data_IF_265851254729
#
_entry.id   IF_265851254729
#
_cell.length_a   1.000
_cell.length_b   1.000
_cell.length_c   1.000
_cell.angle_alpha   90.00
_cell.angle_beta   90.00
_cell.angle_gamma   90.00
#
_symmetry.space_group_name_H-M   'P 1'
#
loop_
_entity.id
_entity.type
_entity.pdbx_description
1 polymer ?
#
# COMPACT_ATOMS: atom_id res chain seq x y z
N UNK A 1 -6.54 -22.90 -8.50
CA UNK A 1 -5.66 -21.12 -8.81
C UNK A 1 -5.81 -20.49 -8.42
N UNK A 2 -5.06 -19.70 -7.25
CA UNK A 2 -5.59 -18.42 -6.34
C UNK A 2 -5.21 -17.21 -7.34
N UNK A 3 -5.70 -16.21 -7.82
CA UNK A 3 -4.99 -15.45 -8.13
C UNK A 3 -4.62 -14.20 -7.23
N UNK A 4 -2.98 -13.59 -7.66
CA UNK A 4 -2.60 -12.81 -6.70
C UNK A 4 -2.55 -11.40 -7.06
N UNK A 5 -3.99 -11.07 -7.32
CA UNK A 5 -3.87 -9.89 -7.62
C UNK A 5 -4.73 -8.58 -6.37
N UNK A 6 -4.13 -7.38 -6.64
CA UNK A 6 -5.28 -6.55 -5.23
C UNK A 6 -6.57 -6.19 -5.60
N UNK A 7 -6.97 -6.27 -4.65
CA UNK A 7 -8.50 -5.21 -4.87
C UNK A 7 -8.55 -3.94 -4.13
N UNK A 8 -7.98 -3.34 -4.90
CA UNK A 8 -8.18 -1.77 -4.35
C UNK A 8 -9.53 -1.62 -4.17
N UNK A 9 -10.07 -0.90 -2.56
CA UNK A 9 -11.31 -0.25 -2.38
C UNK A 9 -11.98 0.89 -3.40
N UNK A 10 -13.06 0.82 -3.53
CA UNK A 10 -13.81 1.78 -4.53
C UNK A 10 -13.11 2.96 -3.75
N UNK A 11 -13.11 3.57 -2.58
CA UNK A 11 -12.83 4.39 -1.70
C UNK A 11 -11.52 5.12 -2.47
N UNK A 12 -10.07 4.26 -2.55
CA UNK A 12 -8.96 4.26 -2.95
C UNK A 12 -8.81 4.88 -4.22
N UNK A 13 -9.97 3.91 -5.15
CA UNK A 13 -9.80 3.86 -6.27
C UNK A 13 -10.35 5.05 -7.03
N UNK A 14 -11.64 5.79 -6.22
CA UNK A 14 -12.03 7.09 -6.58
C UNK A 14 -11.64 8.20 -6.38
N UNK A 15 -10.41 8.28 -5.48
CA UNK A 15 -9.62 9.10 -4.37
C UNK A 15 -9.04 9.99 -5.50
N UNK A 16 -9.77 11.55 -5.70
CA UNK A 16 -9.08 12.50 -6.86
C UNK A 16 -7.58 12.65 -5.88
N UNK A 17 -7.55 12.81 -4.77
CA UNK A 17 -6.51 13.15 -4.01
C UNK A 17 -5.17 12.23 -4.27
N UNK A 18 -5.06 10.89 -4.61
CA UNK A 18 -4.49 10.19 -4.89
C UNK A 18 -3.66 10.27 -6.63
N UNK A 19 -2.76 9.81 -6.68
CA UNK A 19 -1.88 9.83 -7.91
C UNK A 19 -2.64 8.74 -8.35
N UNK A 20 -2.62 8.27 -9.70
CA UNK A 20 -2.24 7.17 -10.07
C UNK A 20 -1.75 5.85 -9.36
N UNK A 21 -0.01 6.36 -9.17
CA UNK A 21 1.04 5.31 -9.09
C UNK A 21 0.74 5.46 -7.52
N UNK A 22 0.35 6.00 -7.00
CA UNK A 22 0.01 5.88 -5.82
C UNK A 22 -1.29 4.92 -5.18
N UNK A 23 -2.02 4.65 -6.39
CA UNK A 23 -2.81 3.77 -5.93
C UNK A 23 -2.49 2.46 -6.58
N UNK A 24 -1.58 2.31 -7.38
CA UNK A 24 -1.12 1.31 -7.74
C UNK A 24 0.16 0.77 -6.99
N UNK A 25 0.57 1.59 -5.35
CA UNK A 25 1.57 0.87 -4.72
C UNK A 25 0.30 0.68 -3.60
N UNK A 26 -0.85 1.15 -3.42
CA UNK A 26 -1.55 0.75 -2.18
C UNK A 26 -1.69 -0.90 -2.47
N UNK A 27 -2.14 -0.99 -3.68
CA UNK A 27 -2.34 -2.54 -4.55
C UNK A 27 -1.19 -3.31 -4.08
N UNK A 28 0.19 -3.28 -4.56
CA UNK A 28 1.45 -3.73 -4.33
C UNK A 28 1.35 -4.11 -1.90
N UNK A 29 1.39 -3.09 -1.85
CA UNK A 29 1.15 -3.00 -0.35
C UNK A 29 0.11 -3.83 0.41
N UNK A 30 -1.13 -3.91 -0.20
CA UNK A 30 -2.01 -4.62 0.03
C UNK A 30 -1.90 -5.98 -0.15
N UNK A 31 -1.20 -6.87 -1.41
CA UNK A 31 -0.62 -8.10 -1.51
C UNK A 31 0.40 -8.62 -0.28
N UNK A 32 1.14 -7.85 -0.56
CA UNK A 32 1.83 -7.75 1.07
C UNK A 32 1.34 -8.05 2.36
N UNK A 33 0.74 -7.50 2.45
CA UNK A 33 0.05 -7.19 3.71
C UNK A 33 -0.71 -8.38 3.87
N UNK A 34 -1.46 -9.39 3.10
CA UNK A 34 -1.99 -10.40 3.06
C UNK A 34 -1.29 -11.35 3.42
N UNK A 35 -0.22 -11.54 2.97
CA UNK A 35 0.87 -12.54 3.07
C UNK A 35 2.23 -12.56 4.14
N UNK A 36 1.61 -11.33 5.11
CA UNK A 36 2.67 -11.27 6.36
C UNK A 36 1.87 -10.64 7.25
N UNK A 37 0.70 -10.04 7.01
CA UNK A 37 -0.42 -9.46 7.86
C UNK A 37 0.76 -7.90 8.20
N UNK A 38 1.05 -7.46 7.21
CA UNK A 38 2.25 -5.97 7.06
C UNK A 38 3.41 -5.99 6.15
N UNK A 39 3.35 -5.00 5.39
CA UNK A 39 4.37 -4.70 4.65
C UNK A 39 5.59 -4.54 5.15
N UNK A 40 6.87 -5.27 4.60
CA UNK A 40 7.81 -4.76 5.26
C UNK A 40 9.11 -4.22 3.75
N UNK A 41 8.81 -4.58 2.67
CA UNK A 41 9.25 -4.18 1.75
C UNK A 41 9.62 -2.92 1.99
N UNK A 42 11.02 -3.08 1.18
CA UNK A 42 11.95 -2.28 1.20
C UNK A 42 11.53 -1.09 -0.25
N UNK A 43 11.76 0.61 0.05
CA UNK A 43 11.80 1.48 -1.14
C UNK A 43 12.01 0.94 -2.59
N UNK A 44 13.21 0.38 -2.48
CA UNK A 44 13.68 -0.08 -3.88
C UNK A 44 13.69 -0.96 -4.05
N UNK A 45 12.47 -2.23 -3.59
CA UNK A 45 11.81 -3.24 -3.79
C UNK A 45 10.45 -2.75 -4.75
N UNK A 46 9.98 -1.73 -4.12
CA UNK A 46 8.73 -1.21 -4.11
C UNK A 46 8.57 -0.95 -5.76
N UNK A 47 9.79 0.33 -5.99
CA UNK A 47 10.36 0.81 -6.74
C UNK A 47 10.10 0.25 -8.05
N UNK A 48 11.09 -1.17 -7.88
CA UNK A 48 11.12 -2.22 -8.41
C UNK A 48 10.17 -2.65 -9.72
N UNK A 49 9.11 -2.96 -8.47
CA UNK A 49 7.75 -3.19 -9.33
C UNK A 49 7.16 -2.53 -9.10
N UNK A 50 6.98 -1.51 -9.12
CA UNK A 50 6.20 -0.14 -9.78
C UNK A 50 6.60 0.52 -11.11
N UNK A 51 7.83 0.02 -11.10
CA UNK A 51 8.88 1.23 -12.94
C UNK A 51 8.86 2.45 -12.29
N UNK A 52 9.30 2.94 -11.02
CA UNK A 52 9.92 4.33 -10.41
C UNK A 52 10.94 4.14 -9.57
N UNK A 53 11.65 5.11 -9.15
CA UNK A 53 12.63 5.19 -8.51
C UNK A 53 12.35 5.14 -6.76
N UNK A 54 13.29 5.16 -5.87
CA UNK A 54 12.89 4.98 -4.51
C UNK A 54 12.54 6.24 -3.94
N UNK A 55 13.31 7.07 -4.55
CA UNK A 55 12.50 8.64 -4.31
C UNK A 55 11.23 8.92 -4.74
N UNK A 56 10.29 8.45 -5.65
CA UNK A 56 9.03 8.43 -6.05
C UNK A 56 8.36 7.58 -4.81
N UNK A 57 8.96 6.24 -4.79
CA UNK A 57 7.88 5.38 -3.81
C UNK A 57 7.83 6.24 -2.28
N UNK A 58 9.03 7.20 -1.79
CA UNK A 58 8.49 8.20 -0.54
C UNK A 58 7.98 9.07 -1.09
N UNK A 59 7.76 9.56 -1.71
CA UNK A 59 6.13 10.63 -2.26
C UNK A 59 4.87 9.61 -1.94
N UNK A 60 4.83 8.93 -2.96
CA UNK A 60 3.60 7.95 -2.75
C UNK A 60 3.48 7.39 -1.50
N UNK A 61 3.77 6.81 -0.79
CA UNK A 61 3.88 6.84 0.55
C UNK A 61 2.99 7.64 1.51
N UNK A 62 3.97 8.94 1.35
CA UNK A 62 3.50 10.12 2.08
C UNK A 62 2.28 10.58 1.30
N UNK A 63 1.68 10.42 0.08
CA UNK A 63 0.38 10.87 0.01
C UNK A 63 -0.69 9.44 0.40
N UNK A 64 -0.33 8.44 0.40
CA UNK A 64 -1.22 7.04 1.02
C UNK A 64 -1.31 7.68 2.75
N UNK A 65 -0.16 7.53 3.31
CA UNK A 65 -0.22 7.91 4.72
C UNK A 65 -1.26 9.95 5.19
N UNK A 66 -0.77 10.04 4.39
CA UNK A 66 -1.92 11.56 4.54
C UNK A 66 -3.48 11.33 4.43
N UNK A 67 -3.39 10.65 3.56
CA UNK A 67 -4.86 10.10 3.18
C UNK A 67 -5.52 9.30 4.52
N UNK A 68 -4.52 8.97 4.98
CA UNK A 68 -4.48 7.39 6.19
C UNK A 68 -5.34 6.06 5.56
N UNK A 69 -4.81 5.75 4.39
CA UNK A 69 -4.74 4.53 4.08
C UNK A 69 -3.78 3.84 4.39
N UNK A 70 -2.35 4.46 4.74
CA UNK A 70 -1.27 3.39 5.33
C UNK A 70 -1.39 3.75 6.60
N UNK A 71 -0.51 3.08 7.61
CA UNK A 71 0.14 3.25 8.83
C UNK A 71 1.57 2.83 8.85
N UNK A 72 2.53 3.87 9.00
CA UNK A 72 3.96 3.36 8.94
C UNK A 72 4.24 3.41 10.47
N UNK A 73 5.04 2.55 10.69
CA UNK A 73 5.99 1.94 11.71
C UNK A 73 7.18 2.08 11.54
N UNK A 74 8.19 2.15 12.35
CA UNK A 74 9.14 1.86 12.62
C UNK A 74 9.87 1.09 14.25
N UNK A 75 10.34 0.00 13.65
CA UNK A 75 10.96 -0.87 14.90
C UNK A 75 12.18 -1.38 15.00
N UNK A 76 12.95 -0.51 15.38
CA UNK A 76 14.35 -0.47 14.93
C UNK A 76 14.67 -0.16 13.90
N UNK A 77 14.88 -0.94 13.33
CA UNK A 77 15.58 -0.77 11.89
C UNK A 77 14.90 -0.74 10.59
N UNK A 78 13.22 -1.55 10.99
CA UNK A 78 12.45 -2.44 10.25
C UNK A 78 11.49 -1.25 10.18
N UNK A 79 11.21 -1.22 8.67
CA UNK A 79 9.77 0.16 8.30
C UNK A 79 8.48 -1.56 8.20
N UNK A 80 7.50 -1.17 8.95
CA UNK A 80 6.08 -1.71 8.60
C UNK A 80 4.76 -1.02 8.39
N UNK A 81 4.40 -1.12 7.00
CA UNK A 81 3.46 -0.52 6.57
C UNK A 81 1.87 -1.14 6.87
N UNK A 82 1.39 -1.60 7.54
CA UNK A 82 -0.18 -1.70 7.66
C UNK A 82 -1.43 -0.91 7.16
N UNK A 83 -1.95 -2.03 7.08
CA UNK A 83 -3.84 -1.24 6.69
C UNK A 83 -4.42 -1.01 7.47
N UNK A 84 -5.20 -0.02 7.75
CA UNK A 84 -6.19 0.15 8.82
C UNK A 84 -7.20 -0.73 8.66
N UNK A 85 -8.11 -1.10 9.64
CA UNK A 85 -9.32 -1.99 9.48
C UNK A 85 -9.86 -1.47 8.44
N UNK A 86 -10.40 -0.27 8.57
CA UNK A 86 -11.77 0.51 7.53
C UNK A 86 -11.09 -0.32 6.47
N UNK A 87 -9.70 -0.20 5.85
CA UNK A 87 -9.58 -0.50 4.87
C UNK A 87 -9.67 -1.92 4.18
N UNK A 88 -9.86 -2.64 5.12
CA UNK A 88 -10.07 -4.23 5.37
C UNK A 88 -11.19 -4.43 5.44
N UNK A 89 -12.08 -3.99 5.92
CA UNK A 89 -13.87 -3.84 6.09
C UNK A 89 -14.07 -4.21 5.34
N UNK A 90 -13.80 -2.93 4.15
CA UNK A 90 -14.34 -2.76 2.77
C UNK A 90 -14.09 -4.31 2.22
N UNK A 91 -13.21 -4.59 1.92
CA UNK A 91 -12.55 -6.24 1.69
C UNK A 91 -13.41 -7.33 2.20
N UNK A 92 -13.46 -7.09 3.42
CA UNK A 92 -14.07 -8.45 3.53
C UNK A 92 -15.69 -8.40 4.05
N UNK A 93 -15.60 -7.53 3.96
CA UNK A 93 -17.69 -7.20 4.33
C UNK A 93 -18.14 -7.73 3.14
N UNK A 94 -17.94 -8.24 2.79
CA UNK A 94 -19.20 -8.79 1.48
C UNK A 94 -19.74 -10.60 1.49
#
# INVERSE_FOLDING_TARGET
MYEKYSKIPLSIKNDTKLSSNAKLLYGDIQLLCYKNGYCFATNKFLAENLNVTPRTIIRLLSELERENYIIIEYNRNIRKIFLPLSGYDENVTV
#
